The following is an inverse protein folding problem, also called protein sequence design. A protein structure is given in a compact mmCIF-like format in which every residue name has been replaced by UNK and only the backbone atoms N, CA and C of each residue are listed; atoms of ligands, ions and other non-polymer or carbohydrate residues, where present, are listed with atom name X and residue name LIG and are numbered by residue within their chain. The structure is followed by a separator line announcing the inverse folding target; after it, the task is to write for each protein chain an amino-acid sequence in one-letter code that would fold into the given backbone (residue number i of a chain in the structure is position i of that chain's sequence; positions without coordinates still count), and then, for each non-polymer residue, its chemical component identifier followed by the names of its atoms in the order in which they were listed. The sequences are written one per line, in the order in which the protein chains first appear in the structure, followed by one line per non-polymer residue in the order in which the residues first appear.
data_IF_822077598137
#
_entry.id   IF_822077598137
#
_cell.length_a   1.000
_cell.length_b   1.000
_cell.length_c   1.000
_cell.angle_alpha   90.00
_cell.angle_beta   90.00
_cell.angle_gamma   90.00
#
_symmetry.space_group_name_H-M   'P 1'
#
loop_
_entity.id
_entity.type
_entity.pdbx_description
1 polymer ?
#
# COMPACT_ATOMS: atom_id res chain seq x y z
N UNK A 1 -1.53 -42.12 -0.50
CA UNK A 1 -1.13 -41.73 -1.37
C UNK A 1 -1.26 -40.49 -1.92
N UNK A 2 0.15 -40.21 -2.75
CA UNK A 2 0.81 -38.84 -2.88
C UNK A 2 -0.20 -37.67 -2.77
N UNK A 3 0.41 -36.55 -1.96
CA UNK A 3 -0.31 -34.76 -2.02
C UNK A 3 -0.10 -35.33 -3.83
N UNK A 4 -1.32 -34.64 -4.42
CA UNK A 4 -1.27 -33.86 -5.95
C UNK A 4 -1.45 -32.20 -5.55
N UNK A 5 -0.11 -31.42 -4.94
CA UNK A 5 0.30 -30.62 -6.23
C UNK A 5 -0.30 -29.44 -7.48
N UNK A 6 -1.29 -28.86 -7.11
CA UNK A 6 -1.77 -28.45 -8.50
C UNK A 6 -1.39 -26.69 -8.12
N UNK A 7 0.19 -26.77 -8.16
CA UNK A 7 1.12 -25.98 -8.31
C UNK A 7 0.69 -25.49 -10.55
N UNK A 8 -0.19 -24.65 -10.31
CA UNK A 8 0.02 -23.71 -11.42
C UNK A 8 -1.19 -21.97 -11.40
N UNK A 9 -0.70 -21.18 -10.42
CA UNK A 9 -1.35 -20.04 -10.61
C UNK A 9 -1.07 -19.39 -11.87
N UNK A 10 -1.50 -19.38 -13.20
CA UNK A 10 -1.47 -18.85 -14.70
C UNK A 10 -0.95 -17.24 -14.14
N UNK A 11 0.48 -17.01 -14.29
CA UNK A 11 1.09 -16.06 -14.22
C UNK A 11 1.02 -15.22 -15.71
N UNK A 12 0.12 -14.43 -15.49
CA UNK A 12 -0.15 -13.72 -17.07
C UNK A 12 0.99 -12.84 -17.15
N UNK A 13 1.96 -12.77 -18.28
CA UNK A 13 2.96 -12.37 -18.30
C UNK A 13 2.47 -10.67 -18.78
N UNK A 14 1.36 -10.30 -18.77
CA UNK A 14 1.02 -9.41 -19.43
C UNK A 14 0.79 -8.26 -17.97
N UNK A 15 0.91 -8.36 -17.00
CA UNK A 15 0.31 -7.67 -15.96
C UNK A 15 1.49 -6.51 -15.75
N UNK A 16 1.32 -5.61 -16.43
CA UNK A 16 2.20 -4.42 -16.63
C UNK A 16 2.28 -3.61 -15.31
N UNK A 17 2.91 -3.73 -14.31
CA UNK A 17 3.17 -3.17 -12.93
C UNK A 17 4.36 -1.81 -12.56
N UNK A 18 5.32 -2.46 -13.94
CA UNK A 18 6.73 -0.90 -13.34
C UNK A 18 6.42 0.26 -13.96
N UNK A 19 5.40 0.65 -14.35
CA UNK A 19 5.15 1.83 -14.88
C UNK A 19 4.74 3.24 -13.73
N UNK A 20 4.14 2.07 -12.80
CA UNK A 20 3.84 2.69 -11.01
C UNK A 20 4.98 2.78 -10.05
N UNK A 21 6.24 2.24 -10.71
CA UNK A 21 7.07 2.24 -9.58
C UNK A 21 7.82 3.50 -9.36
N UNK A 22 7.50 4.10 -8.08
CA UNK A 22 8.48 5.40 -8.00
C UNK A 22 9.80 5.56 -8.13
N UNK A 23 9.95 5.86 -9.30
CA UNK A 23 11.61 5.68 -9.55
C UNK A 23 12.36 6.92 -9.59
N UNK A 24 11.76 7.81 -9.61
CA UNK A 24 12.03 9.58 -9.70
C UNK A 24 11.98 9.84 -8.17
N UNK A 25 13.14 10.52 -7.53
CA UNK A 25 12.58 11.29 -6.20
C UNK A 25 12.40 12.51 -6.44
N UNK A 26 12.03 13.44 -6.96
CA UNK A 26 11.27 14.27 -7.42
C UNK A 26 9.56 14.17 -7.61
N UNK A 27 9.69 12.95 -8.14
CA UNK A 27 7.60 12.58 -8.03
C UNK A 27 7.68 12.05 -6.85
N UNK A 28 8.50 11.38 -5.69
CA UNK A 28 7.96 10.66 -4.47
C UNK A 28 8.27 11.79 -3.58
N UNK A 29 9.10 13.04 -3.39
CA UNK A 29 9.02 14.04 -2.86
C UNK A 29 7.30 14.84 -2.99
N UNK A 30 7.24 14.92 -4.18
CA UNK A 30 5.81 15.90 -4.38
C UNK A 30 4.87 15.13 -3.69
N UNK A 31 4.31 13.66 -4.62
CA UNK A 31 3.74 12.89 -3.51
C UNK A 31 3.63 12.84 -1.66
N UNK A 32 4.73 12.52 -1.44
CA UNK A 32 5.06 12.96 0.22
C UNK A 32 4.71 14.30 0.82
N UNK A 33 4.78 15.25 0.18
CA UNK A 33 4.77 16.36 0.36
C UNK A 33 2.44 16.73 0.77
N UNK A 34 2.54 16.35 -0.72
CA UNK A 34 0.80 16.30 -0.47
C UNK A 34 0.36 14.95 0.84
N UNK A 35 0.93 14.62 0.69
CA UNK A 35 0.54 13.50 1.83
C UNK A 35 0.33 13.45 3.17
N UNK A 36 -1.21 13.18 3.68
CA UNK A 36 -1.52 13.42 5.05
C UNK A 36 -0.52 12.27 6.10
N UNK A 37 -0.20 11.39 5.43
CA UNK A 37 0.42 10.03 6.11
C UNK A 37 1.38 9.53 5.20
N UNK A 38 2.66 8.98 5.89
CA UNK A 38 3.50 8.06 5.52
C UNK A 38 3.78 7.41 6.58
N UNK A 39 3.82 5.92 6.36
CA UNK A 39 4.09 5.14 7.52
C UNK A 39 4.50 3.64 7.20
N UNK A 40 5.33 2.94 7.50
CA UNK A 40 6.14 1.41 7.04
C UNK A 40 4.80 0.77 8.13
N UNK A 41 4.75 -0.43 7.54
CA UNK A 41 3.93 -1.35 8.17
C UNK A 41 3.55 -2.59 7.64
N UNK A 42 2.77 -3.66 8.58
CA UNK A 42 2.52 -5.31 8.01
C UNK A 42 1.09 -5.18 7.87
N UNK A 43 0.40 -5.68 7.09
CA UNK A 43 -0.90 -6.17 6.45
C UNK A 43 -1.18 -7.63 7.15
N UNK A 44 -2.29 -6.96 8.01
CA UNK A 44 -2.33 -7.91 9.10
C UNK A 44 -3.90 -8.55 8.96
N UNK A 45 -5.05 -8.10 7.93
CA UNK A 45 -5.82 -8.59 7.62
C UNK A 45 -5.88 -7.88 6.55
N UNK A 46 -6.43 -9.19 5.46
CA UNK A 46 -7.13 -8.89 3.90
C UNK A 46 -8.41 -8.13 4.16
N UNK A 47 -8.96 -7.50 3.79
CA UNK A 47 -10.42 -6.58 4.20
C UNK A 47 -10.91 -6.50 2.93
N UNK A 48 -12.90 -6.65 2.68
CA UNK A 48 -13.47 -6.45 1.65
C UNK A 48 -13.19 -5.94 0.34
N UNK A 49 -13.13 -6.61 -0.43
CA UNK A 49 -13.04 -5.83 -2.18
C UNK A 49 -14.10 -5.70 -2.45
N UNK A 50 -14.35 -4.53 -3.23
CA UNK A 50 -15.75 -3.83 -2.96
C UNK A 50 -15.37 -3.77 -5.44
N UNK A 51 -16.11 -4.99 -5.95
CA UNK A 51 -16.26 -4.77 -6.98
C UNK A 51 -16.64 -3.13 -7.58
N UNK A 52 -17.80 -2.83 -6.91
CA UNK A 52 -18.31 -1.32 -8.04
C UNK A 52 -17.34 -0.68 -7.39
N UNK A 53 -17.08 0.10 -6.64
CA UNK A 53 -15.69 1.40 -6.35
C UNK A 53 -14.23 0.59 -6.66
N UNK A 54 -14.56 -0.15 -7.58
CA UNK A 54 -12.64 -0.83 -7.92
C UNK A 54 -11.72 -0.72 -6.51
N UNK A 55 -12.26 -0.45 -5.26
CA UNK A 55 -11.10 -0.70 -3.94
C UNK A 55 -11.32 -1.90 -3.25
N UNK A 56 -10.24 -1.51 -2.52
CA UNK A 56 -10.01 -2.86 -1.19
C UNK A 56 -9.70 -2.04 -0.21
N UNK A 57 -10.40 -2.83 0.90
CA UNK A 57 -9.76 -2.11 2.48
C UNK A 57 -8.68 -3.58 3.05
N UNK A 58 -8.31 -3.05 3.61
CA UNK A 58 -7.41 -3.88 4.65
C UNK A 58 -6.55 -3.22 5.82
N UNK A 59 -6.35 -4.15 6.91
CA UNK A 59 -5.42 -3.47 8.26
C UNK A 59 -4.17 -3.66 8.26
N UNK A 60 -3.47 -2.26 8.47
CA UNK A 60 -2.02 -2.41 8.15
C UNK A 60 -1.61 -2.02 9.70
N UNK A 61 -0.98 -3.03 10.69
CA UNK A 61 0.05 -3.00 11.86
C UNK A 61 1.15 -2.06 11.50
N UNK A 62 1.03 -1.06 12.34
CA UNK A 62 1.86 -0.07 12.00
C UNK A 62 3.26 -0.11 12.70
N UNK A 63 4.43 0.11 12.12
CA UNK A 63 5.94 -0.48 12.38
C UNK A 63 6.91 0.82 12.67
N UNK A 64 6.39 2.24 12.13
CA UNK A 64 6.92 3.94 12.31
C UNK A 64 6.17 4.28 11.51
N UNK A 65 5.77 5.72 11.96
CA UNK A 65 5.39 6.79 10.99
C UNK A 65 6.71 7.53 10.87
N UNK A 66 6.55 8.06 9.33
CA UNK A 66 7.39 9.04 8.92
C UNK A 66 6.70 10.26 9.02
N UNK A 67 5.70 10.73 8.58
CA UNK A 67 4.72 11.59 8.18
C UNK A 67 3.62 11.48 9.07
N UNK A 68 2.77 12.12 10.11
CA UNK A 68 1.36 11.32 10.29
C UNK A 68 0.86 13.19 10.85
N UNK A 69 -0.55 13.00 10.98
CA UNK A 69 -1.45 13.63 11.67
C UNK A 69 -1.34 13.51 13.33
N UNK A 70 -1.52 14.53 13.86
CA UNK A 70 -1.54 14.22 15.55
C UNK A 70 -2.79 13.54 15.80
N UNK A 71 -3.69 12.90 15.17
CA UNK A 71 -4.94 12.13 15.44
C UNK A 71 -4.51 10.66 15.69
N UNK A 72 -3.44 10.66 14.89
CA UNK A 72 -3.13 8.65 14.31
C UNK A 72 -1.63 8.48 15.03
N UNK A 73 -1.12 9.41 15.60
CA UNK A 73 0.46 9.78 16.04
C UNK A 73 0.55 8.23 16.55
N UNK A 74 -0.29 7.87 17.15
CA UNK A 74 0.10 7.02 18.75
C UNK A 74 -0.62 5.77 17.50
N UNK A 75 -1.35 5.60 16.98
CA UNK A 75 -2.41 4.47 16.10
C UNK A 75 -1.24 3.17 15.83
N UNK A 76 -1.59 2.11 16.52
CA UNK A 76 -0.76 1.14 16.20
C UNK A 76 -1.58 0.12 14.90
N UNK A 77 -2.51 0.26 14.49
CA UNK A 77 -3.11 -0.33 13.41
C UNK A 77 -4.12 0.81 12.84
N UNK A 78 -4.54 0.86 11.57
CA UNK A 78 -5.00 1.59 10.65
C UNK A 78 -5.85 0.89 9.43
N UNK A 79 -6.85 1.55 9.29
CA UNK A 79 -7.92 0.78 8.05
C UNK A 79 -7.73 1.68 6.73
N UNK A 80 -7.15 0.84 6.05
CA UNK A 80 -6.65 1.57 5.10
C UNK A 80 -7.20 1.56 3.43
N UNK A 81 -7.60 2.24 2.59
CA UNK A 81 -8.30 2.05 1.58
C UNK A 81 -7.22 2.17 0.78
N UNK A 82 -7.46 1.45 -0.79
CA UNK A 82 -6.41 1.54 -1.70
C UNK A 82 -7.74 1.59 -3.14
N UNK A 83 -6.87 2.48 -3.84
CA UNK A 83 -7.91 2.29 -5.41
C UNK A 83 -7.44 1.51 -6.10
N UNK A 84 -8.14 0.39 -7.12
CA UNK A 84 -7.41 -0.56 -7.90
C UNK A 84 -7.34 -0.06 -9.18
N UNK A 85 -6.12 -0.43 -9.63
CA UNK A 85 -5.88 -0.16 -11.00
C UNK A 85 -6.77 -0.81 -11.72
N UNK A 86 -6.67 -1.22 -13.19
CA UNK A 86 -7.01 -2.19 -13.83
C UNK A 86 -6.42 -2.98 -14.09
N UNK A 87 -7.15 -4.43 -13.84
CA UNK A 87 -6.37 -5.87 -14.02
C UNK A 87 -6.06 -6.08 -12.46
N UNK A 88 -5.62 -5.12 -11.28
CA UNK A 88 -5.92 -5.66 -9.57
C UNK A 88 -7.20 -6.29 -9.04
N UNK A 89 -7.06 -7.33 -8.54
CA UNK A 89 -7.76 -7.96 -7.72
C UNK A 89 -8.99 -9.20 -8.32
N UNK A 90 -8.48 -9.38 -10.08
CA UNK A 90 -9.42 -10.03 -11.01
C UNK A 90 -8.58 -11.78 -11.57
N UNK A 91 -7.25 -11.36 -11.46
CA UNK A 91 -6.29 -12.03 -12.38
C UNK A 91 -4.90 -12.17 -11.84
N UNK A 92 -4.33 -10.87 -11.88
CA UNK A 92 -2.65 -10.54 -12.06
C UNK A 92 -2.13 -10.21 -11.11
N UNK A 93 -2.46 -10.88 -9.59
CA UNK A 93 -1.56 -10.97 -8.58
C UNK A 93 -2.51 -9.35 -7.24
N UNK A 94 -3.12 -9.94 -6.15
CA UNK A 94 -3.46 -8.40 -5.17
C UNK A 94 -1.79 -8.27 -4.99
N UNK A 95 -1.60 -6.61 -5.14
CA UNK A 95 -0.47 -6.52 -4.44
C UNK A 95 -0.21 -6.28 -3.29
N UNK A 96 -1.60 -6.20 -3.02
CA UNK A 96 -1.24 -5.69 -1.02
C UNK A 96 -2.30 -7.44 -0.54
N UNK A 97 -1.24 -8.22 0.32
CA UNK A 97 -2.23 -9.71 0.66
C UNK A 97 -1.61 -9.48 2.17
N UNK A 98 -1.88 -10.22 3.13
CA UNK A 98 -1.70 -10.78 4.35
C UNK A 98 -0.41 -10.79 4.30
N UNK A 99 0.30 -10.25 5.27
CA UNK A 99 2.27 -10.29 5.53
C UNK A 99 2.57 -9.39 4.66
N UNK A 100 2.20 -8.75 3.80
CA UNK A 100 2.65 -7.81 3.03
C UNK A 100 3.28 -6.70 3.65
N UNK A 101 4.47 -6.34 3.70
CA UNK A 101 5.06 -5.54 4.41
C UNK A 101 5.72 -3.93 3.58
N UNK A 102 5.44 -3.21 3.76
CA UNK A 102 5.35 -1.97 2.85
C UNK A 102 5.66 -1.03 3.21
N UNK A 103 5.71 0.61 3.21
CA UNK A 103 5.69 1.76 2.85
C UNK A 103 4.70 2.02 2.76
N UNK A 104 3.46 2.77 2.87
CA UNK A 104 2.37 3.57 2.70
C UNK A 104 2.16 5.05 2.73
N UNK A 105 2.06 5.58 1.41
CA UNK A 105 1.63 6.91 2.03
C UNK A 105 0.09 7.29 1.45
N UNK A 106 -0.51 8.07 1.62
CA UNK A 106 -1.52 7.92 2.14
C UNK A 106 -2.46 9.42 2.17
N UNK A 107 -3.60 9.98 1.81
CA UNK A 107 -4.21 10.87 2.78
C UNK A 107 -5.12 9.94 3.39
N UNK A 108 -5.53 11.35 4.58
CA UNK A 108 -7.01 11.45 5.05
C UNK A 108 -8.16 10.75 4.51
N UNK A 109 -9.10 9.40 4.81
CA UNK A 109 -9.85 9.11 3.98
C UNK A 109 -10.92 9.96 4.12
N UNK A 110 -11.91 10.05 3.60
CA UNK A 110 -13.16 10.43 3.54
C UNK A 110 -14.73 9.94 4.21
N UNK A 111 -14.09 8.35 4.21
CA UNK A 111 -15.20 7.29 4.29
C UNK A 111 -14.83 7.00 6.13
N UNK A 112 -16.38 7.00 6.21
CA UNK A 112 -16.09 6.84 8.01
C UNK A 112 -15.56 5.75 8.66
N UNK A 113 -15.05 4.83 7.98
CA UNK A 113 -15.11 3.33 8.63
C UNK A 113 -13.30 2.96 7.81
N UNK A 114 -12.66 4.05 7.64
CA UNK A 114 -11.34 3.80 6.81
C UNK A 114 -9.95 5.38 7.74
N UNK A 115 -9.45 5.60 7.83
CA UNK A 115 -8.51 5.95 8.40
C UNK A 115 -7.35 6.91 7.19
N UNK A 116 -7.01 5.90 6.17
CA UNK A 116 -6.11 6.25 5.15
C UNK A 116 -6.75 5.59 4.03
N UNK A 117 -6.82 6.89 2.71
CA UNK A 117 -6.56 6.42 1.36
C UNK A 117 -5.09 6.60 0.82
N UNK A 118 -5.22 5.27 0.13
CA UNK A 118 -4.00 5.45 -0.45
C UNK A 118 -4.55 5.77 -2.30
N UNK A 119 -3.60 6.67 -2.85
CA UNK A 119 -3.84 6.66 -4.08
C UNK A 119 -2.63 6.47 -4.91
N UNK A 120 -1.70 5.77 -4.05
CA UNK A 120 -0.14 4.95 -4.98
C UNK A 120 0.01 3.68 -4.52
N UNK A 121 0.65 3.06 -5.05
CA UNK A 121 0.60 1.65 -4.95
C UNK A 121 1.95 1.47 -3.62
N UNK A 122 2.08 0.69 -2.29
CA UNK A 122 2.74 0.90 -1.58
C UNK A 122 4.27 0.35 -1.95
N UNK A 123 4.91 1.25 -1.56
CA UNK A 123 6.73 1.08 -1.63
C UNK A 123 6.93 -0.25 -0.84
N UNK A 124 8.02 -0.85 -1.43
CA UNK A 124 8.28 -1.76 -0.70
C UNK A 124 9.62 -1.73 0.08
N UNK A 125 9.61 -2.13 1.40
CA UNK A 125 10.59 -1.82 2.53
C UNK A 125 12.07 -1.88 1.91
N UNK A 126 12.86 -1.25 1.48
CA UNK A 126 14.29 -1.13 1.32
C UNK A 126 15.20 -0.43 2.00
N UNK A 127 16.09 -0.64 2.34
CA UNK A 127 17.01 0.94 3.06
C UNK A 127 17.28 2.17 2.28
N UNK A 128 17.34 1.73 0.86
CA UNK A 128 17.23 2.89 -0.05
C UNK A 128 15.85 3.83 -0.28
N UNK A 129 14.63 2.86 -0.03
CA UNK A 129 13.41 3.56 -0.33
C UNK A 129 13.31 4.07 1.03
N UNK A 130 13.74 3.56 2.12
CA UNK A 130 13.75 4.33 3.51
C UNK A 130 14.39 5.91 3.88
N UNK A 131 15.68 5.89 2.83
CA UNK A 131 16.41 6.62 2.99
C UNK A 131 15.89 8.24 2.30
N UNK A 132 14.99 7.47 0.68
CA UNK A 132 14.66 8.48 0.13
C UNK A 132 13.24 9.41 0.91
N UNK A 133 13.13 8.34 1.34
CA UNK A 133 11.58 8.47 2.01
C UNK A 133 11.60 9.35 3.09
N UNK A 134 13.07 9.10 4.31
CA UNK A 134 12.97 9.65 5.08
C UNK A 134 13.03 11.30 4.71
N UNK A 135 14.34 11.40 3.85
CA UNK A 135 15.15 12.29 3.00
C UNK A 135 13.66 13.45 2.76
N UNK A 136 12.49 12.76 2.17
CA UNK A 136 11.78 13.34 1.60
C UNK A 136 10.53 14.08 2.74
N UNK A 137 10.62 13.60 3.67
CA UNK A 137 9.60 14.14 4.67
C UNK A 137 10.51 15.58 5.49
N UNK A 138 11.58 15.34 5.50
CA UNK A 138 12.57 16.36 6.05
C UNK A 138 12.45 17.64 5.81
N UNK A 139 12.90 17.52 4.03
CA UNK A 139 12.35 18.78 3.60
C UNK A 139 11.10 19.68 4.04
#
# INVERSE_FOLDING_TARGET
ARRQSLANLLYSPYCKYDEDIIKNDYKLENIIENADYVFSGKVISDLQYNATTKTIAFLVLVKRFFKSSEVLKNANELRVIKNLHEGEGTECRQVVRYRYIAIFIGLKSQELDTDVHLSINPITVTLENLDRVNNAVKK
#
